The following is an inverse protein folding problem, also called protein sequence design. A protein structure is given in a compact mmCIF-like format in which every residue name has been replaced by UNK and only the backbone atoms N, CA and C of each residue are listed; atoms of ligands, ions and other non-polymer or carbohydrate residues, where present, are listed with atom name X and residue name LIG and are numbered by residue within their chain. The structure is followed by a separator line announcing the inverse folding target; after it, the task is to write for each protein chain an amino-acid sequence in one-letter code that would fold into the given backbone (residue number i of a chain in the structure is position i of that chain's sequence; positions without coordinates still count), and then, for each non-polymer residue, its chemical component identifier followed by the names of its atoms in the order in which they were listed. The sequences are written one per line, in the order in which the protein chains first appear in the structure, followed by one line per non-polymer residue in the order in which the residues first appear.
data_IF_665382233688
#
_entry.id   IF_665382233688
#
_cell.length_a   1.000
_cell.length_b   1.000
_cell.length_c   1.000
_cell.angle_alpha   90.00
_cell.angle_beta   90.00
_cell.angle_gamma   90.00
#
_symmetry.space_group_name_H-M   'P 1'
#
loop_
_entity.id
_entity.type
_entity.pdbx_description
1 polymer ?
#
# COMPACT_ATOMS: atom_id res chain seq x y z
N UNK A 1 33.83 26.06 -29.59
CA UNK A 1 33.49 24.69 -29.77
C UNK A 1 32.28 24.68 -28.46
N UNK A 2 32.69 25.04 -27.06
CA UNK A 2 31.41 24.56 -26.10
C UNK A 2 30.29 25.36 -25.64
N UNK A 3 30.36 26.71 -26.72
CA UNK A 3 28.92 26.86 -26.80
C UNK A 3 27.99 26.48 -27.63
N UNK A 4 27.98 25.71 -28.51
CA UNK A 4 27.02 24.57 -29.40
C UNK A 4 26.69 23.36 -28.27
N UNK A 5 27.68 22.93 -27.56
CA UNK A 5 26.91 21.84 -26.84
C UNK A 5 26.31 22.24 -25.74
N UNK A 6 26.79 23.34 -25.10
CA UNK A 6 25.70 24.14 -24.06
C UNK A 6 23.83 24.41 -24.86
N UNK A 7 24.16 24.78 -26.15
CA UNK A 7 22.83 25.19 -26.45
C UNK A 7 21.95 23.73 -27.10
N UNK A 8 22.81 22.46 -27.35
CA UNK A 8 22.37 21.18 -27.35
C UNK A 8 21.56 20.59 -26.79
N UNK A 9 22.43 20.85 -25.34
CA UNK A 9 22.21 20.18 -23.99
C UNK A 9 21.00 21.16 -23.25
N UNK A 10 21.12 22.68 -23.38
CA UNK A 10 19.60 22.99 -23.00
C UNK A 10 18.26 22.48 -23.96
N UNK A 11 18.42 22.32 -24.81
CA UNK A 11 17.25 21.84 -26.33
C UNK A 11 17.02 20.34 -25.93
N UNK A 12 18.38 19.78 -25.23
CA UNK A 12 17.64 18.02 -24.54
C UNK A 12 16.39 18.48 -23.55
N UNK A 13 16.98 18.98 -22.81
CA UNK A 13 16.75 18.90 -21.06
C UNK A 13 15.55 19.95 -21.05
N UNK A 14 14.96 21.10 -22.47
CA UNK A 14 13.87 21.50 -22.27
C UNK A 14 12.77 20.31 -22.72
N UNK A 15 13.29 19.65 -23.74
CA UNK A 15 12.27 18.36 -24.33
C UNK A 15 12.00 17.21 -23.31
N UNK A 16 12.59 17.27 -22.84
CA UNK A 16 12.40 16.05 -21.39
C UNK A 16 11.28 16.63 -20.33
N UNK A 17 11.62 18.05 -20.89
CA UNK A 17 10.81 18.88 -19.20
C UNK A 17 9.13 18.90 -19.71
N UNK A 18 8.93 18.36 -20.64
CA UNK A 18 7.83 18.42 -21.24
C UNK A 18 6.91 16.91 -21.48
N UNK A 19 7.92 16.13 -21.13
CA UNK A 19 6.90 14.33 -20.81
C UNK A 19 6.11 14.35 -20.17
N UNK A 20 4.68 14.53 -19.87
CA UNK A 20 3.74 14.32 -19.20
C UNK A 20 3.37 13.12 -19.61
N UNK A 21 4.18 12.16 -18.59
CA UNK A 21 3.24 10.75 -18.68
C UNK A 21 1.67 10.66 -17.68
N UNK A 22 0.86 10.42 -18.52
CA UNK A 22 -1.03 10.29 -18.39
C UNK A 22 -0.99 8.73 -17.93
N UNK A 23 -1.49 7.89 -17.00
CA UNK A 23 -1.99 7.44 -17.07
C UNK A 23 -3.30 7.13 -18.05
N UNK A 24 -2.88 6.53 -19.27
CA UNK A 24 -4.35 6.65 -20.18
C UNK A 24 -5.53 5.58 -20.32
N UNK A 25 -5.59 4.38 -19.21
CA UNK A 25 -6.39 3.19 -18.96
C UNK A 25 -6.53 3.25 -17.78
N UNK A 26 -6.35 4.02 -16.87
CA UNK A 26 -7.09 3.62 -15.61
C UNK A 26 -8.60 4.81 -14.86
N UNK A 27 -9.79 3.89 -15.00
CA UNK A 27 -10.46 4.55 -14.67
C UNK A 27 -10.58 5.36 -13.51
N UNK A 28 -10.90 6.47 -13.71
CA UNK A 28 -10.82 7.48 -12.28
C UNK A 28 -12.69 7.73 -11.57
N UNK A 29 -13.35 7.59 -12.20
CA UNK A 29 -14.97 7.43 -11.87
C UNK A 29 -15.52 6.81 -11.33
N UNK A 30 -15.34 5.14 -11.69
CA UNK A 30 -15.82 3.97 -11.02
C UNK A 30 -14.70 3.89 -10.19
N UNK A 31 -13.96 4.29 -9.45
CA UNK A 31 -13.65 3.55 -8.31
C UNK A 31 -13.97 2.54 -7.47
N UNK A 32 -13.44 1.33 -7.22
CA UNK A 32 -13.64 0.97 -5.86
C UNK A 32 -13.01 1.36 -4.66
N UNK A 33 -13.69 2.17 -3.78
CA UNK A 33 -13.12 2.92 -2.48
C UNK A 33 -13.09 1.91 -1.37
N UNK A 34 -12.27 1.48 -0.48
CA UNK A 34 -11.80 0.75 0.73
C UNK A 34 -11.56 1.70 1.73
N UNK A 35 -12.03 2.09 2.85
CA UNK A 35 -12.15 2.40 4.42
C UNK A 35 -12.12 1.65 5.48
N UNK A 36 -10.48 2.10 6.44
CA UNK A 36 -10.08 1.37 7.07
C UNK A 36 -10.76 2.44 8.68
N UNK A 37 -10.33 2.40 9.70
CA UNK A 37 -10.65 3.14 11.18
C UNK A 37 -9.89 4.43 11.16
N UNK A 38 -10.52 5.93 11.41
CA UNK A 38 -10.06 6.45 11.56
C UNK A 38 -8.67 6.61 12.40
N UNK A 39 -7.25 6.71 11.66
CA UNK A 39 -5.99 6.71 12.71
C UNK A 39 -5.73 5.65 12.83
N UNK A 40 -5.84 4.81 12.21
CA UNK A 40 -5.69 3.23 12.15
C UNK A 40 -4.35 3.02 11.30
N UNK A 41 -3.83 4.23 10.19
CA UNK A 41 -3.07 4.32 9.03
C UNK A 41 -3.34 2.58 8.08
N UNK A 42 -4.62 2.64 7.77
CA UNK A 42 -5.75 1.67 6.86
C UNK A 42 -4.77 2.13 5.25
N UNK A 43 -4.03 1.43 4.69
CA UNK A 43 -3.62 1.67 3.56
C UNK A 43 -2.23 1.74 3.75
N UNK A 44 -1.17 1.37 4.80
CA UNK A 44 -0.05 1.64 4.89
C UNK A 44 0.51 0.72 4.11
N UNK A 45 0.37 -0.31 3.63
CA UNK A 45 0.88 -1.66 2.83
C UNK A 45 -0.64 -2.15 2.14
N UNK A 46 -0.06 -2.75 0.97
CA UNK A 46 -1.25 -3.33 0.28
C UNK A 46 -0.46 -4.46 -0.61
N UNK A 47 -1.37 -5.63 -0.40
CA UNK A 47 -0.70 -7.07 -1.03
C UNK A 47 -1.97 -7.32 -1.93
N UNK A 48 -1.92 -8.40 -3.03
CA UNK A 48 -3.27 -8.79 -3.76
C UNK A 48 -2.42 -10.17 -3.93
N UNK A 49 -3.24 -10.64 -3.22
CA UNK A 49 -3.31 -12.39 -3.66
C UNK A 49 -4.84 -13.03 -3.63
N UNK A 50 -5.25 -12.48 -5.21
CA UNK A 50 -6.61 -13.33 -5.22
C UNK A 50 -8.12 -12.21 -4.23
N UNK A 51 -7.12 -11.95 -2.99
CA UNK A 51 -8.12 -10.92 -2.65
C UNK A 51 -7.25 -9.53 -2.03
N UNK A 52 -7.79 -8.87 -2.42
CA UNK A 52 -7.42 -7.78 -1.50
C UNK A 52 -6.68 -7.23 -0.14
N UNK A 53 -5.76 -7.50 0.34
CA UNK A 53 -5.06 -7.23 1.97
C UNK A 53 -4.71 -5.88 1.95
N UNK A 54 -5.19 -5.27 3.13
CA UNK A 54 -4.69 -3.85 3.52
C UNK A 54 -4.01 -3.88 4.83
N UNK A 55 -3.18 -3.45 5.63
CA UNK A 55 -2.30 -3.20 6.51
C UNK A 55 -2.48 -1.80 7.00
N UNK A 56 -3.11 -2.05 8.24
CA UNK A 56 -3.32 -1.00 9.12
C UNK A 56 -2.84 -0.89 10.88
N UNK A 57 -1.43 -0.23 10.70
CA UNK A 57 -0.53 -0.29 11.58
C UNK A 57 -1.06 -0.07 13.01
N UNK A 58 -1.33 1.25 13.07
CA UNK A 58 -2.70 1.75 14.17
C UNK A 58 -3.94 1.22 14.81
N UNK A 59 -4.59 0.25 13.72
CA UNK A 59 -5.36 -0.44 13.86
C UNK A 59 -5.29 -1.54 15.36
N UNK A 60 -6.79 -1.81 15.90
CA UNK A 60 -6.58 -2.61 16.70
C UNK A 60 -7.93 -3.74 16.78
N UNK A 61 -7.39 -5.01 17.09
CA UNK A 61 -8.44 -6.18 17.15
C UNK A 61 -9.80 -5.41 17.58
N UNK A 62 -11.15 -5.60 18.02
CA UNK A 62 -11.77 -6.01 18.98
C UNK A 62 -11.65 -6.51 19.88
N UNK A 63 -11.86 -6.03 21.47
CA UNK A 63 -11.19 -6.72 22.64
C UNK A 63 -9.86 -6.74 22.82
N UNK A 64 -8.84 -5.80 22.04
CA UNK A 64 -7.34 -5.95 22.54
C UNK A 64 -7.44 -4.51 22.62
N UNK A 65 -6.47 -4.08 24.19
CA UNK A 65 -6.33 -3.14 24.42
C UNK A 65 -4.99 -2.33 24.17
N UNK A 66 -4.03 -3.07 23.52
CA UNK A 66 -3.05 -2.52 22.83
C UNK A 66 -2.87 -2.04 21.12
N UNK A 67 -2.39 -1.37 20.49
CA UNK A 67 -2.27 -1.64 19.44
C UNK A 67 -1.48 -2.42 18.98
N UNK A 68 -1.64 -3.99 18.19
CA UNK A 68 -0.67 -4.16 17.17
C UNK A 68 -0.83 -4.19 15.84
N UNK A 69 -1.67 -3.44 15.49
CA UNK A 69 -1.79 -3.18 13.75
C UNK A 69 -2.73 -4.93 13.30
N UNK A 70 -3.72 -4.17 12.31
CA UNK A 70 -4.64 -5.24 11.62
C UNK A 70 -4.16 -5.27 10.49
N UNK A 71 -4.63 -6.52 9.84
CA UNK A 71 -4.19 -6.86 8.45
C UNK A 71 -5.82 -6.72 7.90
N UNK A 72 -6.37 -6.15 7.27
CA UNK A 72 -7.96 -7.03 6.06
C UNK A 72 -8.03 -7.16 5.26
N UNK A 73 -8.78 -8.20 5.21
CA UNK A 73 -9.11 -8.72 3.80
C UNK A 73 -10.13 -7.95 3.32
N UNK A 74 -9.73 -7.55 1.89
CA UNK A 74 -10.91 -6.60 1.22
C UNK A 74 -12.12 -7.77 0.17
N UNK A 75 -12.90 -7.15 -0.06
CA UNK A 75 -13.74 -8.42 -1.12
C UNK A 75 -14.01 -7.14 -2.01
N UNK A 76 -13.23 -7.77 -3.27
CA UNK A 76 -13.55 -6.86 -4.48
C UNK A 76 -14.85 -6.83 -5.26
N UNK A 77 -15.79 -8.29 -4.91
CA UNK A 77 -17.02 -8.32 -5.78
C UNK A 77 -18.06 -7.31 -5.37
N UNK A 78 -18.16 -6.96 -4.37
CA UNK A 78 -18.91 -5.89 -3.51
C UNK A 78 -18.94 -4.79 -3.79
N UNK A 79 -19.53 -3.91 -3.61
CA UNK A 79 -19.77 -2.66 -3.32
C UNK A 79 -19.55 -1.36 -2.21
N UNK A 80 -19.34 -2.63 -1.00
CA UNK A 80 -19.03 -2.61 0.33
C UNK A 80 -18.12 -2.03 0.48
N UNK A 81 -17.69 -0.08 0.89
CA UNK A 81 -16.19 0.12 1.48
C UNK A 81 -15.68 -0.37 2.69
N UNK A 82 -16.68 -0.98 3.67
CA UNK A 82 -16.07 -1.93 4.32
C UNK A 82 -14.81 -3.21 4.59
N UNK A 83 -13.58 -3.46 5.06
CA UNK A 83 -12.94 -4.71 4.67
C UNK A 83 -12.73 -5.41 6.19
N UNK A 84 -13.08 -6.54 6.19
CA UNK A 84 -13.18 -7.46 7.10
C UNK A 84 -11.30 -7.78 8.16
N UNK A 85 -11.03 -8.18 9.47
CA UNK A 85 -10.02 -8.28 9.80
C UNK A 85 -9.53 -9.60 10.02
N UNK A 86 -8.44 -9.73 9.37
CA UNK A 86 -7.91 -11.23 9.63
C UNK A 86 -7.76 -11.02 10.84
N UNK A 87 -8.22 -12.49 11.29
CA UNK A 87 -7.86 -13.28 12.84
C UNK A 87 -6.41 -13.91 12.19
N UNK A 88 -5.52 -13.89 13.34
CA UNK A 88 -4.22 -14.68 12.97
C UNK A 88 -4.12 -15.36 13.72
N UNK A 89 -4.17 -17.04 13.94
CA UNK A 89 -3.87 -17.69 15.49
C UNK A 89 -2.32 -17.45 16.38
N UNK A 90 -2.34 -17.10 17.36
CA UNK A 90 -1.59 -17.08 18.49
C UNK A 90 -0.89 -18.17 18.61
N UNK A 91 -1.02 -19.46 17.92
CA UNK A 91 -0.71 -21.14 18.49
C UNK A 91 0.65 -21.15 17.62
N UNK A 92 0.37 -20.64 16.31
CA UNK A 92 1.73 -20.98 15.40
C UNK A 92 2.71 -20.19 15.42
N UNK A 93 3.22 -19.44 15.97
CA UNK A 93 4.29 -18.29 14.98
C UNK A 93 4.89 -17.76 16.34
N UNK A 94 5.93 -18.74 17.13
CA UNK A 94 7.17 -18.50 17.50
C UNK A 94 8.28 -17.44 16.66
N UNK A 95 7.91 -17.52 15.88
CA UNK A 95 8.71 -16.27 14.82
C UNK A 95 7.99 -15.06 14.69
N UNK A 96 6.77 -15.08 14.75
CA UNK A 96 6.33 -13.70 15.41
C UNK A 96 6.21 -12.61 16.15
N UNK A 97 6.45 -13.42 17.34
CA UNK A 97 7.39 -12.53 18.74
C UNK A 97 8.92 -12.51 18.52
N UNK A 98 9.48 -12.72 17.68
CA UNK A 98 10.65 -12.42 17.14
C UNK A 98 10.22 -10.91 15.72
N UNK A 99 9.39 -11.12 15.10
CA UNK A 99 8.83 -10.49 14.21
C UNK A 99 8.04 -9.21 14.76
N UNK A 100 7.97 -9.24 16.61
CA UNK A 100 7.57 -7.81 17.13
C UNK A 100 8.56 -6.79 17.05
N UNK A 101 9.85 -7.25 16.47
CA UNK A 101 10.97 -5.94 16.71
C UNK A 101 11.49 -5.98 15.27
N UNK A 102 10.73 -6.56 14.51
CA UNK A 102 11.58 -6.06 12.93
C UNK A 102 10.73 -5.19 12.00
N UNK A 103 11.52 -4.25 12.19
CA UNK A 103 10.61 -2.94 11.30
C UNK A 103 10.66 -3.72 9.61
N UNK A 104 9.39 -2.98 8.98
CA UNK A 104 8.57 -3.39 7.98
C UNK A 104 9.63 -3.62 6.83
N UNK A 105 9.83 -4.90 6.54
CA UNK A 105 10.33 -5.69 5.49
C UNK A 105 9.58 -6.13 4.59
N UNK A 106 9.21 -5.03 3.69
CA UNK A 106 8.20 -5.48 2.08
C UNK A 106 8.50 -6.41 1.58
N UNK A 107 9.35 -7.77 1.76
CA UNK A 107 9.76 -8.72 0.72
C UNK A 107 9.28 -9.96 1.57
N UNK A 108 8.30 -10.00 2.13
CA UNK A 108 7.93 -11.20 2.96
C UNK A 108 6.52 -10.99 2.65
N UNK A 109 5.60 -10.69 2.23
CA UNK A 109 4.33 -11.07 1.88
C UNK A 109 3.56 -11.17 0.22
N UNK A 110 4.93 -11.77 0.04
CA UNK A 110 5.05 -12.38 -1.69
C UNK A 110 5.44 -14.14 -1.49
N UNK A 111 4.94 -14.62 -0.91
CA UNK A 111 5.72 -16.05 -1.53
C UNK A 111 4.20 -16.73 -0.98
#
# INVERSE_FOLDING_TARGET
MAKQWHMVCLWIIWHFQTSNVTAFNLDTENVLQRNGDPGSLFGFSVAFHQQLLVGAPRAKHQNQVNVTGVVYKCDLTTTSKSCQPIEFDDKGLTTCKQYKSLTWNYNQLIS
#
